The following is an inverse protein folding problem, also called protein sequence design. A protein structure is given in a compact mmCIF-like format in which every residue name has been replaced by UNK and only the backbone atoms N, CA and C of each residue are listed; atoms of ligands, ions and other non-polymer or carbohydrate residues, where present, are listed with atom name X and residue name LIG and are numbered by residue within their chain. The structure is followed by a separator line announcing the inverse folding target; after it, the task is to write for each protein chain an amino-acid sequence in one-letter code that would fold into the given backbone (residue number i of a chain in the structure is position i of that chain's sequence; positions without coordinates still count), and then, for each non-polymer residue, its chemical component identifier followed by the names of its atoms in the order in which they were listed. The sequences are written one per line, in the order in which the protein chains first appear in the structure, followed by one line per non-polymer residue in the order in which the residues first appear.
data_IF_474017521783
#
_entry.id   IF_474017521783
#
_cell.length_a   1.000
_cell.length_b   1.000
_cell.length_c   1.000
_cell.angle_alpha   90.00
_cell.angle_beta   90.00
_cell.angle_gamma   90.00
#
_symmetry.space_group_name_H-M   'P 1'
#
loop_
_entity.id
_entity.type
_entity.pdbx_description
1 polymer ?
#
# COMPACT_ATOMS: atom_id res chain seq x y z
N UNK A 1 -42.63 47.70 -15.22
CA UNK A 1 -41.69 48.40 -14.30
C UNK A 1 -41.50 48.08 -12.87
N UNK A 2 -40.38 47.43 -12.80
CA UNK A 2 -40.11 47.09 -11.43
C UNK A 2 -38.24 46.68 -11.82
N UNK A 3 -37.64 47.09 -12.07
CA UNK A 3 -35.99 46.29 -12.25
C UNK A 3 -35.79 46.43 -10.76
N UNK A 4 -35.91 44.93 -10.70
CA UNK A 4 -34.51 44.55 -9.42
C UNK A 4 -33.35 44.51 -9.74
N UNK A 5 -32.61 45.81 -8.80
CA UNK A 5 -30.93 45.80 -9.20
C UNK A 5 -30.50 44.24 -8.83
N UNK A 6 -29.71 43.60 -10.12
CA UNK A 6 -28.98 42.55 -9.35
C UNK A 6 -27.88 43.65 -9.04
N UNK A 7 -27.42 43.45 -7.42
CA UNK A 7 -26.22 43.32 -7.53
C UNK A 7 -25.14 42.81 -8.18
N UNK A 8 -23.79 43.86 -8.66
CA UNK A 8 -23.10 42.89 -9.36
C UNK A 8 -22.15 42.54 -8.27
N UNK A 9 -21.77 41.27 -8.26
CA UNK A 9 -20.49 40.92 -6.96
C UNK A 9 -19.10 41.22 -7.42
N UNK A 10 -18.63 41.44 -8.65
CA UNK A 10 -17.47 41.70 -9.06
C UNK A 10 -17.15 43.10 -8.36
N UNK A 11 -18.36 43.68 -8.60
CA UNK A 11 -17.91 45.27 -8.18
C UNK A 11 -18.11 45.21 -6.65
N UNK A 12 -18.47 44.61 -5.70
CA UNK A 12 -18.52 44.93 -4.27
C UNK A 12 -17.52 43.66 -3.81
N UNK A 13 -16.90 42.84 -4.55
CA UNK A 13 -15.26 42.48 -4.22
C UNK A 13 -14.18 43.03 -4.77
N UNK A 14 -14.09 43.84 -5.70
CA UNK A 14 -13.18 45.16 -6.22
C UNK A 14 -13.59 46.19 -5.07
N UNK A 15 -14.45 46.59 -4.04
CA UNK A 15 -14.30 47.97 -3.73
C UNK A 15 -14.04 47.55 -2.49
N UNK A 16 -14.08 45.75 -2.08
CA UNK A 16 -13.58 45.38 -0.34
C UNK A 16 -12.45 45.00 -0.55
N UNK A 17 -11.34 44.85 -1.61
CA UNK A 17 -9.93 44.83 -2.23
C UNK A 17 -9.46 46.16 -1.74
N UNK A 18 -10.37 47.19 -2.16
CA UNK A 18 -9.28 48.66 -2.03
C UNK A 18 -10.05 48.95 -0.80
N UNK A 19 -10.94 49.00 -0.01
CA UNK A 19 -10.74 48.86 1.36
C UNK A 19 -10.03 48.37 2.22
N UNK A 20 -9.65 47.48 2.07
CA UNK A 20 -8.79 46.07 2.81
C UNK A 20 -6.82 46.64 2.45
N UNK A 21 -7.35 47.17 1.24
CA UNK A 21 -5.50 47.82 1.00
C UNK A 21 -5.06 49.26 1.02
N UNK A 22 -6.26 49.84 1.46
CA UNK A 22 -6.54 51.32 1.92
C UNK A 22 -6.10 51.41 3.92
N UNK A 23 -6.39 49.96 3.85
CA UNK A 23 -5.98 49.79 5.45
C UNK A 23 -7.21 50.78 6.34
N UNK A 24 -8.49 50.21 5.74
CA UNK A 24 -9.90 50.76 6.27
C UNK A 24 -10.38 49.60 7.14
N UNK A 25 -9.93 48.43 7.16
CA UNK A 25 -10.40 47.69 8.20
C UNK A 25 -9.37 47.35 9.04
N UNK A 26 -10.51 47.08 10.86
CA UNK A 26 -9.32 47.90 11.73
C UNK A 26 -10.06 46.52 12.99
N UNK A 27 -9.69 45.39 13.05
CA UNK A 27 -10.18 44.69 14.10
C UNK A 27 -9.77 45.25 15.63
N UNK A 28 -11.12 45.61 16.23
CA UNK A 28 -11.36 45.95 17.85
C UNK A 28 -11.19 44.74 19.13
N UNK A 29 -11.35 43.70 18.57
CA UNK A 29 -11.90 42.72 19.03
C UNK A 29 -11.99 41.30 19.13
N UNK A 30 -11.41 40.39 19.73
CA UNK A 30 -11.57 39.25 19.22
C UNK A 30 -11.53 38.37 20.43
N UNK A 31 -12.98 37.53 20.82
CA UNK A 31 -13.49 36.36 21.26
C UNK A 31 -13.85 35.12 21.52
N UNK A 32 -13.20 34.05 21.50
CA UNK A 32 -13.02 32.82 20.68
C UNK A 32 -13.41 32.59 19.54
N UNK A 33 -14.01 32.50 18.62
CA UNK A 33 -14.56 32.39 17.21
C UNK A 33 -15.29 33.10 16.92
N UNK A 34 -15.41 34.68 17.55
CA UNK A 34 -15.99 35.97 17.09
C UNK A 34 -14.85 36.75 17.15
N UNK A 35 -14.82 37.86 15.96
CA UNK A 35 -14.12 39.02 15.37
C UNK A 35 -15.22 39.87 15.42
N UNK A 36 -14.88 40.99 15.75
CA UNK A 36 -15.58 42.65 15.91
C UNK A 36 -14.29 43.49 15.05
N UNK A 37 -14.50 44.21 13.77
CA UNK A 37 -14.13 44.68 12.89
C UNK A 37 -14.76 46.06 12.87
N UNK A 38 -13.84 47.31 12.26
CA UNK A 38 -14.51 48.59 12.19
C UNK A 38 -14.07 48.67 10.55
N UNK A 39 -14.96 48.54 9.89
CA UNK A 39 -14.52 48.62 8.55
C UNK A 39 -14.95 49.97 7.59
N UNK A 40 -14.24 51.03 7.36
CA UNK A 40 -15.22 52.26 6.79
C UNK A 40 -15.72 52.74 7.83
N UNK A 41 -15.77 52.56 9.07
CA UNK A 41 -16.74 53.26 9.66
C UNK A 41 -17.68 52.52 9.98
N UNK A 42 -18.09 51.30 9.67
CA UNK A 42 -18.92 50.51 10.23
C UNK A 42 -18.52 49.19 10.69
N UNK A 43 -20.14 49.06 12.19
CA UNK A 43 -19.07 47.62 12.64
C UNK A 43 -19.73 46.06 12.14
N UNK A 44 -18.60 45.63 12.14
CA UNK A 44 -18.92 44.21 11.30
C UNK A 44 -18.47 43.03 12.52
N UNK A 45 -19.45 42.02 12.50
CA UNK A 45 -18.57 40.67 13.27
C UNK A 45 -18.79 39.16 12.65
N UNK A 46 -18.38 38.76 12.45
CA UNK A 46 -17.40 37.69 12.18
C UNK A 46 -17.71 36.11 12.87
N UNK A 47 -18.30 35.22 12.37
CA UNK A 47 -17.77 34.15 13.19
C UNK A 47 -16.69 33.50 12.57
N UNK A 48 -15.86 33.48 13.18
CA UNK A 48 -13.98 32.83 12.29
C UNK A 48 -14.23 31.34 11.78
N UNK A 49 -14.70 30.68 12.36
CA UNK A 49 -14.70 28.83 12.57
C UNK A 49 -15.80 29.05 11.28
N UNK A 50 -16.94 29.60 11.30
CA UNK A 50 -18.30 29.47 9.99
C UNK A 50 -17.96 30.24 8.91
N UNK A 51 -17.48 31.34 9.03
CA UNK A 51 -17.49 32.73 8.54
C UNK A 51 -19.02 33.13 8.24
N UNK A 52 -19.16 33.35 9.00
CA UNK A 52 -20.78 33.92 8.80
C UNK A 52 -20.61 34.87 9.68
N UNK A 53 -21.57 36.19 8.86
CA UNK A 53 -20.92 37.42 9.22
C UNK A 53 -22.65 37.50 9.79
N UNK A 54 -22.32 37.48 11.41
CA UNK A 54 -22.77 37.75 12.45
C UNK A 54 -23.77 39.22 12.67
N UNK A 55 -22.91 40.12 11.96
CA UNK A 55 -24.08 41.36 12.13
C UNK A 55 -23.18 42.50 10.95
N UNK A 56 -23.17 43.45 10.66
CA UNK A 56 -22.74 44.33 10.09
C UNK A 56 -23.99 45.82 9.73
N UNK A 57 -23.24 46.64 10.54
CA UNK A 57 -23.88 47.84 10.90
C UNK A 57 -24.29 49.22 8.88
N UNK A 58 -24.11 48.17 8.04
CA UNK A 58 -23.96 48.97 6.32
C UNK A 58 -25.89 48.96 6.43
N UNK A 59 -26.66 47.71 6.86
CA UNK A 59 -28.08 47.76 6.68
C UNK A 59 -28.15 46.77 5.27
N UNK A 60 -27.03 46.44 4.55
CA UNK A 60 -27.31 46.10 3.39
C UNK A 60 -26.40 44.36 3.40
N UNK A 61 -26.01 43.83 4.16
CA UNK A 61 -25.41 42.84 4.59
C UNK A 61 -26.88 41.94 4.97
N UNK A 62 -26.33 40.60 4.28
CA UNK A 62 -27.10 38.80 4.48
C UNK A 62 -26.10 38.71 5.80
N UNK A 63 -26.28 37.20 6.43
CA UNK A 63 -25.77 36.08 6.87
C UNK A 63 -24.48 36.15 6.11
N UNK A 64 -24.57 35.64 4.52
CA UNK A 64 -23.82 35.32 3.42
C UNK A 64 -22.88 35.95 2.73
N UNK A 65 -22.30 37.38 3.82
CA UNK A 65 -21.48 38.23 3.30
C UNK A 65 -21.90 38.93 1.85
N UNK A 66 -23.11 39.75 1.21
CA UNK A 66 -23.26 40.24 0.01
C UNK A 66 -22.64 41.53 0.11
N UNK A 67 -22.02 41.85 1.38
CA UNK A 67 -21.88 43.44 1.85
C UNK A 67 -20.31 43.84 1.76
N UNK A 68 -19.60 45.03 0.87
CA UNK A 68 -18.44 45.09 0.81
C UNK A 68 -17.33 44.97 2.20
N UNK A 69 -18.35 45.68 3.37
CA UNK A 69 -17.87 45.52 4.67
C UNK A 69 -17.37 44.28 4.77
N UNK A 70 -18.43 43.67 5.13
CA UNK A 70 -18.37 42.12 5.02
C UNK A 70 -17.21 41.34 4.34
N UNK A 71 -17.48 41.16 3.47
CA UNK A 71 -15.96 40.61 2.20
C UNK A 71 -14.43 41.33 2.68
N UNK A 72 -14.69 42.75 2.99
CA UNK A 72 -13.42 43.25 3.29
C UNK A 72 -12.97 43.17 5.13
N UNK A 73 -14.08 42.50 5.80
CA UNK A 73 -13.67 41.46 6.83
C UNK A 73 -13.10 40.01 7.00
N UNK A 74 -13.94 39.65 6.07
CA UNK A 74 -13.30 38.14 5.60
C UNK A 74 -11.81 38.09 4.93
N UNK A 75 -11.70 38.74 3.78
CA UNK A 75 -10.52 39.36 3.58
C UNK A 75 -9.13 39.04 4.50
N UNK A 76 -9.54 40.19 5.64
CA UNK A 76 -8.53 40.67 6.51
C UNK A 76 -8.45 39.22 7.76
N UNK A 77 -9.70 38.18 7.53
CA UNK A 77 -9.43 37.00 8.30
C UNK A 77 -8.32 36.32 7.53
N UNK A 78 -8.82 35.93 6.01
CA UNK A 78 -8.29 35.17 5.48
C UNK A 78 -6.33 35.73 5.52
N UNK A 79 -6.48 36.71 5.28
CA UNK A 79 -4.85 37.19 5.37
C UNK A 79 -3.90 36.69 6.87
N UNK A 80 -5.00 36.84 7.63
CA UNK A 80 -4.15 36.62 9.13
C UNK A 80 -4.54 35.28 9.17
N UNK A 81 -5.05 34.34 8.74
CA UNK A 81 -5.10 32.84 8.68
C UNK A 81 -3.86 32.34 7.78
N UNK A 82 -3.72 32.90 6.28
CA UNK A 82 -2.85 32.92 5.53
C UNK A 82 -0.86 33.63 5.98
N UNK A 83 -1.11 34.48 6.88
CA UNK A 83 0.33 34.41 7.89
C UNK A 83 0.60 33.24 8.19
N UNK A 84 -0.06 31.90 8.33
CA UNK A 84 0.45 30.54 8.66
C UNK A 84 1.31 29.94 7.38
N UNK A 85 0.76 30.92 5.60
CA UNK A 85 1.27 30.27 4.69
C UNK A 85 2.25 30.50 4.05
N UNK A 86 3.21 30.48 4.54
CA UNK A 86 4.54 29.99 3.82
C UNK A 86 4.22 29.59 2.67
N UNK A 87 3.39 29.66 1.78
CA UNK A 87 2.97 28.95 0.45
C UNK A 87 4.50 29.65 -0.68
N UNK A 88 5.04 28.94 -1.40
CA UNK A 88 5.65 28.70 -2.87
C UNK A 88 7.18 30.10 -2.79
N UNK A 89 8.12 29.36 -1.74
CA UNK A 89 9.01 29.41 -2.91
C UNK A 89 9.13 28.13 -3.98
N UNK A 90 8.99 28.89 -5.06
CA UNK A 90 8.75 28.43 -6.40
C UNK A 90 10.37 27.71 -6.02
N UNK A 91 10.76 26.56 -5.76
CA UNK A 91 12.00 26.36 -5.93
C UNK A 91 12.71 26.25 -7.66
N UNK A 92 13.26 26.87 -8.09
CA UNK A 92 13.35 27.03 -9.60
C UNK A 92 14.27 25.86 -10.19
N UNK A 93 13.47 25.23 -10.72
CA UNK A 93 13.86 23.60 -11.49
C UNK A 93 15.54 23.62 -12.10
N UNK A 94 15.88 24.64 -12.70
CA UNK A 94 17.12 25.24 -13.03
C UNK A 94 18.04 24.78 -12.06
N UNK A 95 17.92 25.24 -10.69
CA UNK A 95 18.61 25.05 -9.50
C UNK A 95 19.02 24.02 -8.88
N UNK A 96 17.82 23.18 -8.89
CA UNK A 96 17.19 21.95 -8.33
C UNK A 96 18.10 20.99 -9.01
N UNK A 97 18.38 20.86 -10.91
CA UNK A 97 19.60 20.19 -11.58
C UNK A 97 20.82 20.78 -11.42
N UNK A 98 21.04 21.88 -11.32
CA UNK A 98 22.40 22.25 -10.63
C UNK A 98 23.02 22.02 -9.48
N UNK A 99 22.01 22.07 -8.36
CA UNK A 99 22.12 21.19 -6.91
C UNK A 99 22.97 19.65 -7.14
N UNK A 100 21.60 19.04 -7.55
CA UNK A 100 21.54 17.65 -7.75
C UNK A 100 22.93 17.13 -8.85
N UNK A 101 23.17 18.06 -9.96
CA UNK A 101 24.62 17.76 -10.27
C UNK A 101 25.91 17.83 -10.24
N UNK A 102 25.80 18.94 -8.81
CA UNK A 102 26.69 19.32 -8.46
C UNK A 102 27.72 18.53 -7.00
N UNK A 103 28.69 17.95 -6.74
CA UNK A 103 29.11 17.34 -5.75
C UNK A 103 28.95 17.68 -4.26
N UNK A 104 28.21 17.09 -3.80
CA UNK A 104 27.60 16.78 -2.68
C UNK A 104 28.37 18.24 -1.58
N UNK A 105 29.89 17.54 -1.39
CA UNK A 105 31.14 18.17 -0.55
C UNK A 105 30.97 19.52 -0.84
N UNK A 106 31.09 19.91 -2.82
CA UNK A 106 31.21 21.68 -2.61
C UNK A 106 29.47 22.24 -2.41
N UNK A 107 28.22 21.58 -2.76
CA UNK A 107 27.64 22.18 -1.98
C UNK A 107 27.27 22.60 -0.58
N UNK A 108 27.70 21.36 0.22
CA UNK A 108 27.78 21.93 1.45
C UNK A 108 29.13 23.12 1.85
N UNK A 109 30.14 23.14 1.14
CA UNK A 109 30.93 24.03 1.23
C UNK A 109 30.40 25.56 0.89
N UNK A 110 30.18 25.68 -0.23
CA UNK A 110 28.70 26.39 -0.77
C UNK A 110 28.21 27.20 0.37
N UNK A 111 27.23 26.46 0.44
CA UNK A 111 26.37 26.48 1.54
C UNK A 111 26.73 27.18 2.71
N UNK A 112 28.00 26.60 3.61
CA UNK A 112 28.46 27.15 4.54
C UNK A 112 29.09 28.61 4.75
N UNK A 113 29.81 29.06 3.16
CA UNK A 113 29.98 29.98 2.78
C UNK A 113 28.96 31.31 2.85
N UNK A 114 28.03 30.98 1.95
CA UNK A 114 27.21 31.76 2.08
C UNK A 114 26.27 32.15 3.46
N UNK A 115 25.88 31.23 4.20
CA UNK A 115 25.65 31.22 5.73
C UNK A 115 26.66 32.03 6.53
N UNK A 116 27.88 31.87 6.54
CA UNK A 116 28.78 32.64 7.24
C UNK A 116 28.79 34.04 7.04
N UNK A 117 28.25 34.61 5.89
CA UNK A 117 28.45 35.96 5.29
C UNK A 117 27.20 36.65 5.96
N UNK A 118 26.09 35.48 5.92
CA UNK A 118 24.70 36.45 5.76
C UNK A 118 23.78 35.75 7.31
N UNK A 119 23.92 36.48 8.26
CA UNK A 119 23.37 36.18 9.60
C UNK A 119 21.40 35.67 9.14
N UNK A 120 21.13 36.81 8.38
CA UNK A 120 19.68 36.63 8.28
C UNK A 120 19.26 35.51 7.83
N UNK A 121 20.54 34.83 7.07
CA UNK A 121 20.27 33.33 5.85
C UNK A 121 20.28 32.49 6.42
N UNK A 122 21.60 32.66 8.14
CA UNK A 122 21.21 31.07 8.93
C UNK A 122 20.23 31.10 9.73
N UNK A 123 19.38 32.59 10.46
CA UNK A 123 18.29 32.52 10.58
C UNK A 123 17.05 31.79 10.24
N UNK A 124 16.81 32.49 8.82
CA UNK A 124 15.84 31.36 8.09
C UNK A 124 16.19 29.92 7.66
N UNK A 125 17.71 29.38 7.65
CA UNK A 125 18.24 27.88 7.18
C UNK A 125 18.08 27.25 8.84
N UNK A 126 17.53 27.76 9.95
CA UNK A 126 17.62 27.63 10.77
C UNK A 126 15.93 27.46 11.34
N UNK A 127 15.17 28.05 10.79
CA UNK A 127 13.68 28.07 10.54
C UNK A 127 13.16 27.32 9.91
N UNK A 128 13.81 26.65 8.25
CA UNK A 128 13.82 25.90 7.79
C UNK A 128 13.96 24.67 7.91
N UNK A 129 14.90 24.72 8.82
CA UNK A 129 15.51 22.91 9.57
C UNK A 129 14.64 22.73 11.01
N UNK A 130 13.96 23.65 11.65
CA UNK A 130 13.22 23.68 13.08
C UNK A 130 11.86 23.51 12.22
N UNK A 131 11.35 24.07 11.12
CA UNK A 131 9.72 23.81 10.84
C UNK A 131 10.29 22.40 9.91
N UNK A 132 11.14 21.77 9.15
CA UNK A 132 11.16 20.74 8.72
C UNK A 132 11.34 19.76 10.34
N UNK A 133 12.24 19.88 11.38
CA UNK A 133 12.48 18.84 12.46
C UNK A 133 11.01 19.21 13.35
N UNK A 134 10.16 20.51 13.12
CA UNK A 134 9.02 20.04 13.98
C UNK A 134 8.04 19.21 12.75
N UNK A 135 7.94 19.41 11.37
CA UNK A 135 7.20 18.21 10.61
C UNK A 135 7.42 17.24 11.07
N UNK A 136 9.47 17.08 11.56
CA UNK A 136 9.14 15.91 11.71
C UNK A 136 9.14 14.77 12.98
N UNK A 137 8.80 15.74 13.49
CA UNK A 137 8.18 15.72 15.30
C UNK A 137 7.12 15.57 15.03
N UNK A 138 6.33 15.97 14.17
CA UNK A 138 4.70 15.56 14.31
C UNK A 138 4.79 14.30 13.23
N UNK A 139 5.81 13.98 12.23
CA UNK A 139 5.78 12.56 11.87
C UNK A 139 6.02 11.52 13.02
N UNK A 140 6.58 12.12 14.25
CA UNK A 140 6.90 11.02 15.45
C UNK A 140 5.82 10.41 16.15
N UNK A 141 4.40 10.96 15.67
CA UNK A 141 3.34 10.19 15.84
C UNK A 141 2.29 10.34 14.32
N UNK A 142 3.03 10.22 12.78
CA UNK A 142 2.03 10.28 11.61
C UNK A 142 2.78 9.12 11.37
N UNK A 143 3.04 7.94 12.21
CA UNK A 143 2.94 5.93 11.35
C UNK A 143 3.04 6.55 9.69
N UNK A 144 4.67 5.69 9.28
CA UNK A 144 4.71 4.78 7.81
C UNK A 144 3.79 5.20 7.14
N UNK A 145 2.43 5.20 6.88
CA UNK A 145 1.07 5.52 6.19
C UNK A 145 1.28 6.96 5.60
N UNK A 146 1.85 7.82 6.80
CA UNK A 146 1.84 9.42 5.97
C UNK A 146 2.65 9.78 5.06
N UNK A 147 4.21 8.81 5.50
CA UNK A 147 5.08 8.83 4.78
C UNK A 147 5.17 7.80 3.29
N UNK A 148 4.02 6.73 3.42
CA UNK A 148 3.96 6.64 1.83
C UNK A 148 2.88 7.09 0.96
N UNK A 149 2.13 8.03 1.95
CA UNK A 149 0.91 8.85 1.00
C UNK A 149 1.92 10.30 0.35
N UNK A 150 2.92 10.45 1.18
CA UNK A 150 3.68 11.70 0.94
C UNK A 150 4.57 11.19 -0.21
N UNK A 151 4.86 9.90 -0.07
CA UNK A 151 6.32 9.22 -1.05
C UNK A 151 5.47 9.16 -2.83
N UNK A 152 3.67 7.96 -2.77
CA UNK A 152 2.96 8.14 -3.62
C UNK A 152 2.69 9.69 -4.34
N UNK A 153 2.10 10.65 -3.73
CA UNK A 153 1.66 11.56 -3.97
C UNK A 153 2.64 12.41 -4.70
N UNK A 154 3.93 12.15 -4.08
CA UNK A 154 5.26 12.90 -5.28
C UNK A 154 5.69 12.46 -6.55
N UNK A 155 5.15 10.87 -6.48
CA UNK A 155 5.58 10.11 -7.70
C UNK A 155 4.21 9.90 -8.67
N UNK A 156 3.13 10.77 -8.17
CA UNK A 156 1.50 10.19 -8.84
C UNK A 156 1.48 11.86 -9.37
N UNK A 157 1.65 11.61 -10.90
CA UNK A 157 1.47 12.69 -11.79
C UNK A 157 -0.15 12.76 -12.11
N UNK A 158 -0.37 14.44 -12.37
CA UNK A 158 -1.66 14.98 -12.47
C UNK A 158 -2.60 14.73 -13.65
N UNK A 159 -1.69 14.13 -14.89
CA UNK A 159 -2.23 14.09 -16.11
C UNK A 159 -2.41 12.39 -16.60
N UNK A 160 -2.72 11.50 -14.99
CA UNK A 160 -3.07 10.35 -15.08
C UNK A 160 -2.25 9.42 -16.30
N UNK A 161 -1.11 9.69 -16.66
CA UNK A 161 -0.56 8.56 -17.71
C UNK A 161 1.18 8.05 -17.00
N UNK A 162 1.98 8.26 -16.41
CA UNK A 162 2.97 7.72 -15.55
C UNK A 162 3.48 8.13 -14.58
N UNK A 163 3.58 6.80 -13.45
CA UNK A 163 4.78 7.17 -12.06
C UNK A 163 5.79 6.82 -12.87
N UNK A 164 6.83 7.94 -12.20
CA UNK A 164 8.46 7.74 -12.04
C UNK A 164 8.47 6.26 -10.94
N UNK A 165 7.97 4.92 -12.03
CA UNK A 165 8.46 4.38 -11.03
C UNK A 165 9.52 3.71 -10.51
N UNK A 166 10.52 4.14 -11.33
CA UNK A 166 11.82 3.62 -10.64
C UNK A 166 12.42 3.97 -9.43
N UNK A 167 12.63 5.71 -9.67
CA UNK A 167 12.53 6.27 -8.14
C UNK A 167 11.31 6.30 -7.06
N UNK A 168 10.15 5.81 -7.75
CA UNK A 168 9.39 5.35 -6.44
C UNK A 168 9.74 3.86 -5.99
N UNK A 169 10.19 3.19 -6.73
CA UNK A 169 10.58 1.99 -5.89
C UNK A 169 12.04 2.08 -5.39
N UNK A 170 13.04 2.64 -5.38
CA UNK A 170 13.38 3.09 -5.49
C UNK A 170 13.64 3.43 -3.47
N UNK A 171 12.80 4.82 -3.42
CA UNK A 171 12.55 5.44 -2.63
C UNK A 171 11.98 4.16 -1.32
N UNK A 172 11.16 3.59 -1.94
CA UNK A 172 10.25 2.55 -0.95
C UNK A 172 10.73 1.49 -0.51
N UNK A 173 12.34 1.15 -1.49
CA UNK A 173 12.78 -0.10 -1.13
C UNK A 173 13.78 0.41 0.30
N UNK A 174 14.11 2.20 -0.29
CA UNK A 174 14.88 2.25 1.13
C UNK A 174 14.19 2.70 2.71
N UNK A 175 12.79 3.24 2.28
CA UNK A 175 12.22 3.82 3.28
C UNK A 175 12.19 2.43 4.06
N UNK A 176 11.45 1.53 3.60
CA UNK A 176 10.90 0.04 3.83
C UNK A 176 12.15 -0.60 4.61
N UNK A 177 13.54 -0.48 4.11
CA UNK A 177 14.50 -0.87 4.83
C UNK A 177 14.58 -0.30 6.10
N UNK A 178 15.13 1.14 5.80
CA UNK A 178 14.92 1.43 6.91
C UNK A 178 14.44 1.31 8.40
N UNK A 179 12.56 1.24 7.93
CA UNK A 179 11.62 0.87 8.62
C UNK A 179 11.13 -0.46 9.18
N UNK A 180 11.69 -1.30 8.61
CA UNK A 180 11.50 -3.01 8.59
C UNK A 180 12.87 -3.27 9.37
N UNK A 181 13.61 -2.18 9.49
CA UNK A 181 15.03 -2.76 10.29
C UNK A 181 14.95 -2.51 11.68
N UNK A 182 14.25 -0.93 11.79
CA UNK A 182 13.74 -0.56 13.44
C UNK A 182 12.77 -1.53 13.79
N UNK A 183 11.15 -1.93 12.85
CA UNK A 183 10.82 -2.95 13.55
C UNK A 183 11.08 -4.37 14.13
N UNK A 184 12.43 -4.95 13.55
CA UNK A 184 12.92 -6.04 13.74
C UNK A 184 13.96 -5.89 14.54
N UNK A 185 14.45 -4.82 14.69
CA UNK A 185 14.98 -4.87 16.34
C UNK A 185 14.18 -4.28 17.40
N UNK A 186 13.00 -3.94 17.30
CA UNK A 186 12.05 -3.36 18.20
C UNK A 186 11.21 -5.31 18.72
N UNK A 187 11.62 -6.03 17.64
CA UNK A 187 10.34 -7.73 17.58
C UNK A 187 9.33 -7.33 17.02
N UNK A 188 8.65 -6.20 15.68
CA UNK A 188 7.30 -5.99 15.84
C UNK A 188 6.84 -6.97 14.48
N UNK A 189 7.43 -7.65 14.08
CA UNK A 189 7.07 -8.22 13.26
C UNK A 189 5.59 -8.37 12.26
N UNK A 190 4.37 -8.03 13.26
CA UNK A 190 3.27 -8.24 12.50
C UNK A 190 3.17 -6.56 12.16
N UNK A 191 3.92 -5.59 12.46
CA UNK A 191 4.04 -4.15 12.02
C UNK A 191 4.29 -4.19 10.80
N UNK A 192 5.55 -5.35 10.47
CA UNK A 192 6.21 -5.39 9.11
C UNK A 192 5.17 -6.06 8.06
N UNK A 193 4.14 -6.88 8.37
CA UNK A 193 3.27 -7.70 7.18
C UNK A 193 2.07 -6.58 7.10
N UNK A 194 1.70 -5.64 8.20
CA UNK A 194 0.75 -4.74 7.94
C UNK A 194 1.49 -3.41 6.64
N UNK A 195 2.72 -3.07 7.38
CA UNK A 195 3.26 -2.43 6.39
C UNK A 195 3.06 -2.88 4.85
N UNK A 196 3.67 -4.20 4.66
CA UNK A 196 3.86 -5.16 3.62
C UNK A 196 1.72 -4.95 2.82
N UNK A 197 1.70 -5.24 3.12
CA UNK A 197 -0.12 -4.98 2.58
C UNK A 197 -0.53 -3.51 2.82
N UNK A 198 0.39 -2.66 3.19
CA UNK A 198 -0.03 -1.36 3.07
C UNK A 198 0.36 -1.43 1.47
N UNK A 199 1.50 -1.42 1.59
CA UNK A 199 2.18 -0.69 -0.06
C UNK A 199 1.96 -1.88 -0.59
N UNK A 200 1.01 -3.39 -0.83
CA UNK A 200 0.33 -3.80 -1.82
C UNK A 200 -0.67 -3.04 -2.04
N UNK A 201 -1.61 -2.56 -1.48
CA UNK A 201 -3.07 -1.90 -1.83
C UNK A 201 -2.67 -0.41 -3.08
N UNK A 202 -1.79 -0.06 -2.47
CA UNK A 202 -0.54 1.48 -3.15
C UNK A 202 0.03 0.53 -4.63
N UNK A 203 0.93 0.00 -4.73
CA UNK A 203 1.44 -0.94 -5.87
C UNK A 203 0.46 -1.31 -7.24
N UNK A 204 -0.46 -1.80 -6.65
CA UNK A 204 -1.56 -2.28 -6.97
C UNK A 204 -1.98 -1.52 -8.24
N UNK A 205 -1.94 -0.20 -8.30
CA UNK A 205 -2.16 0.88 -9.01
C UNK A 205 -1.34 1.41 -10.51
N UNK A 206 -0.11 0.36 -10.30
CA UNK A 206 1.47 0.79 -10.68
C UNK A 206 0.96 -0.53 -12.33
N UNK A 207 1.40 0.51 -13.42
CA UNK A 207 1.34 -0.79 -14.70
C UNK A 207 1.91 -1.63 -14.99
N UNK A 208 1.91 -2.61 -15.52
CA UNK A 208 1.71 -4.04 -15.80
C UNK A 208 3.87 -4.39 -16.37
N UNK A 209 3.83 -3.57 -16.81
CA UNK A 209 5.33 -3.22 -17.24
C UNK A 209 6.56 -3.05 -16.24
N UNK A 210 5.99 -2.75 -15.12
CA UNK A 210 6.90 -2.80 -14.07
C UNK A 210 6.66 -3.84 -12.92
N UNK A 211 6.37 -5.01 -12.92
CA UNK A 211 5.93 -6.25 -12.16
C UNK A 211 7.34 -6.88 -11.82
N UNK A 212 8.16 -6.98 -12.69
CA UNK A 212 9.71 -7.69 -12.08
C UNK A 212 10.22 -6.96 -10.79
N UNK A 213 10.08 -5.64 -10.81
CA UNK A 213 10.40 -4.76 -9.90
C UNK A 213 9.51 -4.60 -8.97
N UNK A 214 8.95 -4.48 -9.00
CA UNK A 214 7.26 -4.47 -8.00
C UNK A 214 7.65 -6.08 -7.23
N UNK A 215 7.87 -6.97 -7.81
CA UNK A 215 8.02 -8.42 -7.32
C UNK A 215 9.22 -8.50 -6.62
N UNK A 216 10.28 -7.38 -6.92
CA UNK A 216 11.54 -7.94 -6.53
C UNK A 216 11.64 -6.94 -4.89
N UNK A 217 10.71 -6.32 -4.71
CA UNK A 217 10.17 -5.25 -3.57
C UNK A 217 9.64 -6.08 -2.76
N UNK A 218 8.82 -6.79 -3.00
CA UNK A 218 7.86 -7.89 -2.30
C UNK A 218 8.47 -8.91 -1.27
N UNK A 219 9.63 -9.53 -2.54
CA UNK A 219 10.51 -10.53 -2.07
C UNK A 219 11.67 -10.06 -1.32
N UNK A 220 11.76 -9.03 -1.19
CA UNK A 220 12.83 -8.82 -0.16
C UNK A 220 11.78 -8.10 0.97
N UNK A 221 10.98 -7.53 1.32
CA UNK A 221 9.67 -7.43 2.41
C UNK A 221 9.83 -8.87 3.23
N UNK A 222 9.14 -9.79 2.29
CA UNK A 222 8.68 -10.94 2.79
C UNK A 222 9.80 -11.98 3.12
N UNK A 223 11.26 -12.01 2.52
CA UNK A 223 12.54 -12.22 2.69
C UNK A 223 12.91 -12.07 4.59
N UNK A 224 12.08 -11.24 4.85
CA UNK A 224 12.35 -10.48 6.37
C UNK A 224 11.62 -11.28 7.02
N UNK A 225 10.11 -11.49 6.88
CA UNK A 225 8.79 -12.54 7.65
C UNK A 225 9.68 -13.86 7.56
N UNK A 226 10.13 -14.33 6.93
CA UNK A 226 11.03 -15.37 6.71
C UNK A 226 11.72 -15.48 7.75
N UNK A 227 13.15 -14.88 7.74
CA UNK A 227 14.20 -14.74 8.32
C UNK A 227 13.96 -14.75 9.94
N UNK A 228 12.77 -13.79 10.24
CA UNK A 228 12.26 -13.66 11.75
C UNK A 228 11.29 -14.77 12.15
N UNK A 229 10.12 -15.44 11.46
CA UNK A 229 9.13 -15.91 12.05
C UNK A 229 9.78 -17.22 12.83
N UNK A 230 11.06 -17.62 12.33
CA UNK A 230 11.36 -19.02 13.34
C UNK A 230 12.05 -18.50 14.31
N UNK A 231 12.30 -16.89 14.89
CA UNK A 231 12.71 -16.71 16.55
C UNK A 231 11.63 -15.93 16.84
N UNK A 232 10.50 -15.76 16.83
CA UNK A 232 9.30 -15.22 17.61
C UNK A 232 9.01 -15.77 18.84
N UNK A 233 9.18 -15.61 19.77
CA UNK A 233 8.14 -16.07 20.87
C UNK A 233 6.28 -16.77 20.43
N UNK A 234 6.40 -17.85 20.87
CA UNK A 234 5.02 -18.83 20.39
C UNK A 234 3.82 -17.74 20.47
N UNK A 235 3.51 -16.94 20.63
CA UNK A 235 2.14 -15.75 20.34
C UNK A 235 2.33 -15.12 19.23
N UNK A 236 3.48 -14.17 19.71
CA UNK A 236 3.78 -13.18 18.10
C UNK A 236 3.59 -14.13 16.67
N UNK A 237 4.72 -15.39 16.71
CA UNK A 237 4.32 -16.41 15.86
C UNK A 237 3.08 -16.71 15.25
N UNK A 238 1.65 -16.69 15.96
CA UNK A 238 0.43 -16.42 15.82
C UNK A 238 -0.24 -15.55 15.47
N UNK A 239 0.40 -14.50 15.66
CA UNK A 239 -0.50 -13.61 15.08
C UNK A 239 0.10 -13.23 13.54
N UNK A 240 1.18 -13.29 13.70
CA UNK A 240 1.96 -13.03 12.26
C UNK A 240 1.44 -14.09 11.45
N UNK A 241 1.42 -15.23 11.93
CA UNK A 241 0.56 -16.51 10.82
C UNK A 241 -1.00 -16.03 10.69
N UNK A 242 -1.29 -15.63 11.73
CA UNK A 242 -2.96 -15.14 10.81
C UNK A 242 -2.83 -13.90 9.89
N UNK A 243 -1.92 -12.83 9.71
CA UNK A 243 -1.68 -11.76 9.35
C UNK A 243 -1.33 -12.23 8.13
N UNK A 244 -0.24 -13.51 7.82
CA UNK A 244 -0.04 -13.67 6.62
C UNK A 244 -0.72 -14.67 5.66
N UNK A 245 -2.01 -15.22 6.52
CA UNK A 245 -2.99 -16.35 6.09
C UNK A 245 -3.83 -14.96 5.28
N UNK A 246 -4.34 -14.17 6.37
CA UNK A 246 -5.06 -12.98 5.65
C UNK A 246 -4.69 -12.45 3.71
N UNK A 247 -3.16 -12.17 4.30
CA UNK A 247 -2.60 -12.05 2.88
C UNK A 247 -2.65 -12.75 1.46
N UNK A 248 -2.46 -13.97 2.39
CA UNK A 248 -2.71 -14.76 0.95
C UNK A 248 -3.97 -15.41 0.53
N UNK A 249 -5.22 -15.02 1.34
CA UNK A 249 -6.79 -15.53 1.15
C UNK A 249 -7.33 -14.16 0.75
N UNK A 250 -7.25 -13.24 1.30
CA UNK A 250 -8.35 -12.28 0.94
C UNK A 250 -7.95 -11.20 0.14
N UNK A 251 -6.63 -11.06 -0.31
CA UNK A 251 -5.99 -10.05 -1.01
C UNK A 251 -5.89 -11.33 -2.61
N UNK A 252 -6.97 -11.45 -3.51
CA UNK A 252 -6.59 -12.01 -4.77
C UNK A 252 -5.91 -11.52 -5.37
N UNK A 253 -4.48 -11.50 -5.07
CA UNK A 253 -2.91 -10.99 -5.75
C UNK A 253 -3.36 -12.35 -7.09
N UNK A 254 -3.32 -11.47 -8.37
CA UNK A 254 -2.94 -12.22 -9.69
C UNK A 254 -1.26 -11.65 -9.74
N UNK A 255 -0.62 -12.48 -10.38
CA UNK A 255 0.95 -12.47 -10.45
C UNK A 255 1.90 -12.17 -9.42
N UNK A 256 1.49 -11.28 -8.53
CA UNK A 256 2.20 -10.56 -7.36
C UNK A 256 2.47 -11.83 -6.17
N UNK A 257 1.46 -12.87 -6.03
CA UNK A 257 1.53 -13.52 -4.37
C UNK A 257 2.13 -14.43 -4.57
N UNK A 258 3.05 -15.10 -4.88
CA UNK A 258 3.10 -16.33 -5.25
C UNK A 258 4.36 -16.18 -4.08
N UNK A 259 5.25 -15.18 -3.65
CA UNK A 259 6.40 -14.63 -2.96
C UNK A 259 5.44 -14.69 -1.38
N UNK A 260 4.26 -14.24 -1.20
CA UNK A 260 4.33 -14.21 -0.07
C UNK A 260 3.25 -15.72 0.46
N UNK A 261 2.69 -16.75 -0.71
CA UNK A 261 2.37 -17.81 -0.92
C UNK A 261 3.75 -18.69 -0.50
N UNK A 262 4.79 -18.25 -0.94
CA UNK A 262 5.95 -19.36 -1.04
C UNK A 262 6.57 -19.20 0.79
N UNK A 263 6.34 -17.98 1.28
CA UNK A 263 6.81 -18.04 2.47
C UNK A 263 5.50 -18.87 3.78
N UNK A 264 4.37 -18.51 3.31
CA UNK A 264 3.12 -19.17 3.74
C UNK A 264 3.49 -20.83 3.47
N UNK A 265 3.75 -21.26 2.78
CA UNK A 265 3.44 -22.25 2.89
C UNK A 265 5.05 -22.92 3.73
N UNK A 266 6.49 -22.37 3.54
CA UNK A 266 7.81 -23.01 3.98
C UNK A 266 7.83 -22.62 5.33
N UNK A 267 7.55 -21.63 5.79
CA UNK A 267 7.63 -21.88 7.01
C UNK A 267 6.85 -21.73 8.09
N UNK A 268 6.47 -21.28 9.75
CA UNK A 268 5.65 -21.78 10.15
C UNK A 268 5.28 -23.10 10.16
N UNK A 269 6.73 -23.67 10.58
CA UNK A 269 7.12 -25.62 10.56
C UNK A 269 6.12 -26.23 11.96
N UNK A 270 5.50 -25.71 12.50
CA UNK A 270 4.87 -26.27 13.49
C UNK A 270 3.59 -26.81 13.29
N UNK A 271 3.62 -28.14 13.89
CA UNK A 271 1.93 -28.98 13.41
C UNK A 271 0.92 -28.55 13.49
N UNK A 272 0.90 -27.92 14.22
CA UNK A 272 -0.63 -26.67 14.71
C UNK A 272 -0.47 -25.66 13.48
N UNK A 273 -0.31 -25.48 12.52
CA UNK A 273 -0.24 -24.62 11.33
C UNK A 273 -0.28 -25.32 9.79
N UNK A 274 -0.49 -26.65 10.21
CA UNK A 274 -0.21 -27.81 8.79
C UNK A 274 -1.79 -27.59 8.55
N UNK A 275 -2.64 -28.01 9.53
CA UNK A 275 -4.09 -27.78 8.77
C UNK A 275 -4.65 -27.08 8.00
N UNK A 276 -4.51 -25.69 8.49
CA UNK A 276 -4.61 -24.23 8.08
C UNK A 276 -4.06 -23.86 6.75
N UNK A 277 -2.82 -24.40 6.49
CA UNK A 277 -1.63 -24.36 5.27
C UNK A 277 -2.51 -25.58 4.32
N UNK A 278 -3.04 -26.63 4.85
CA UNK A 278 -3.19 -27.23 3.54
C UNK A 278 -4.99 -26.55 3.00
N UNK A 279 -5.92 -26.22 3.97
CA UNK A 279 -7.01 -25.80 3.92
C UNK A 279 -7.06 -24.33 2.79
N UNK A 280 -6.01 -23.42 3.25
CA UNK A 280 -5.73 -22.28 1.78
C UNK A 280 -5.28 -22.86 0.69
N UNK A 281 -4.58 -24.08 0.70
CA UNK A 281 -4.52 -24.59 -0.84
C UNK A 281 -5.63 -25.13 -1.41
N UNK A 282 -6.33 -26.27 -1.06
CA UNK A 282 -7.44 -26.42 -1.43
C UNK A 282 -8.40 -25.06 -1.72
N UNK A 283 -8.40 -24.02 -0.80
CA UNK A 283 -9.05 -22.54 -1.41
C UNK A 283 -8.85 -22.16 -2.73
N UNK A 284 -7.05 -22.13 -2.55
CA UNK A 284 -6.74 -21.57 -4.01
C UNK A 284 -7.05 -22.37 -5.08
N UNK A 285 -6.72 -23.53 -5.14
CA UNK A 285 -6.67 -24.84 -5.94
C UNK A 285 -8.55 -24.49 -6.49
N UNK A 286 -9.72 -24.31 -6.00
CA UNK A 286 -10.56 -24.21 -6.44
C UNK A 286 -10.98 -22.48 -6.54
N UNK A 287 -10.24 -21.47 -6.42
CA UNK A 287 -10.43 -20.23 -7.11
C UNK A 287 -9.48 -20.10 -8.43
N UNK A 288 -8.49 -21.11 -8.55
CA UNK A 288 -7.78 -21.40 -10.03
C UNK A 288 -8.68 -22.07 -11.14
N UNK A 289 -9.94 -22.76 -10.65
CA UNK A 289 -10.81 -23.37 -11.34
C UNK A 289 -11.57 -22.46 -12.16
N UNK A 290 -11.82 -21.20 -11.43
CA UNK A 290 -12.60 -20.22 -12.38
C UNK A 290 -12.03 -19.34 -13.05
N UNK A 291 -10.48 -19.21 -13.22
CA UNK A 291 -9.43 -18.50 -14.43
C UNK A 291 -10.19 -19.33 -15.95
N UNK A 292 -10.67 -18.42 -16.80
CA UNK A 292 -10.92 -18.66 -17.97
C UNK A 292 -9.38 -18.96 -19.07
N UNK A 293 -8.04 -18.55 -18.08
CA UNK A 293 -6.44 -19.03 -18.97
C UNK A 293 -6.60 -20.69 -18.58
N UNK A 294 -6.91 -22.05 -18.99
CA UNK A 294 -6.31 -22.96 -18.95
C UNK A 294 -5.25 -23.46 -18.66
N UNK A 295 -3.97 -22.91 -19.36
CA UNK A 295 -2.62 -23.26 -18.84
C UNK A 295 -2.48 -22.80 -18.07
N UNK A 296 -2.89 -21.52 -17.33
CA UNK A 296 -2.32 -21.05 -15.77
C UNK A 296 -3.14 -21.71 -14.86
N UNK A 297 -4.42 -21.87 -15.50
CA UNK A 297 -5.39 -22.61 -14.39
C UNK A 297 -4.64 -24.29 -14.25
N UNK A 298 -4.28 -25.06 -15.37
CA UNK A 298 -3.12 -26.20 -15.38
C UNK A 298 -1.92 -26.05 -13.98
N UNK A 299 -1.56 -25.22 -14.41
CA UNK A 299 0.03 -25.15 -13.57
C UNK A 299 -0.21 -24.39 -12.44
N UNK A 300 -1.20 -23.55 -11.75
CA UNK A 300 -1.77 -23.37 -10.37
C UNK A 300 -2.06 -24.17 -9.30
N UNK A 301 -2.85 -25.07 -10.34
CA UNK A 301 -3.56 -26.72 -10.00
C UNK A 301 -2.42 -27.61 -9.58
N UNK A 302 -1.19 -27.43 -10.52
CA UNK A 302 0.08 -28.47 -9.91
C UNK A 302 0.48 -27.84 -9.29
N UNK A 303 1.15 -26.30 -9.17
CA UNK A 303 1.56 -25.65 -7.75
C UNK A 303 0.68 -26.44 -6.27
N UNK A 304 -0.06 -26.15 -6.12
CA UNK A 304 -1.20 -25.75 -4.72
C UNK A 304 -1.03 -27.52 -4.70
N UNK A 305 -1.08 -28.83 -5.23
CA UNK A 305 -0.68 -29.70 -5.26
C UNK A 305 -0.04 -30.70 -4.54
N UNK A 306 1.64 -29.76 -5.47
CA UNK A 306 2.54 -30.16 -4.76
C UNK A 306 2.72 -29.51 -3.65
N UNK A 307 2.23 -28.49 -3.65
CA UNK A 307 2.43 -27.68 -1.77
C UNK A 307 1.39 -28.43 -0.67
N UNK A 308 0.37 -29.00 -1.06
CA UNK A 308 -0.82 -29.97 0.02
C UNK A 308 0.07 -31.26 0.38
N UNK A 309 1.07 -32.30 -0.80
CA UNK A 309 2.14 -32.97 -0.59
C UNK A 309 3.35 -32.65 -0.33
N UNK A 310 3.60 -31.85 -0.13
CA UNK A 310 4.85 -30.97 0.63
C UNK A 310 4.41 -30.89 2.12
N UNK A 311 3.47 -30.19 2.30
CA UNK A 311 2.95 -29.98 3.68
C UNK A 311 3.22 -31.37 4.77
N UNK A 312 2.69 -32.01 3.93
CA UNK A 312 2.19 -33.53 4.49
C UNK A 312 3.53 -34.38 4.51
N UNK A 313 4.53 -34.05 3.74
CA UNK A 313 5.64 -34.74 4.02
C UNK A 313 6.69 -34.13 5.11
N UNK A 314 6.52 -32.87 4.86
CA UNK A 314 7.21 -31.82 6.10
C UNK A 314 6.75 -32.49 7.36
N UNK A 315 5.47 -32.63 7.93
CA UNK A 315 4.98 -32.56 8.94
C UNK A 315 5.19 -33.98 9.46
N UNK A 316 5.46 -34.94 8.99
CA UNK A 316 7.02 -36.61 8.65
C UNK A 316 5.40 -37.30 8.41
N UNK A 317 4.47 -37.38 7.83
CA UNK A 317 3.50 -38.35 6.75
C UNK A 317 3.76 -38.78 5.73
N UNK A 318 4.05 -40.63 6.03
CA UNK A 318 4.63 -41.09 4.92
C UNK A 318 3.11 -41.40 3.56
N UNK A 319 3.57 -41.80 3.10
CA UNK A 319 2.39 -42.18 1.67
C UNK A 319 1.53 -43.39 2.40
N UNK A 320 1.52 -43.69 2.97
CA UNK A 320 0.99 -44.64 4.06
C UNK A 320 -0.13 -44.04 4.89
N UNK A 321 0.08 -42.59 5.80
CA UNK A 321 -0.29 -41.96 6.63
C UNK A 321 -1.43 -41.25 5.69
N UNK A 322 -0.97 -40.72 4.42
CA UNK A 322 -1.55 -39.78 3.11
C UNK A 322 -3.08 -40.60 3.05
N UNK A 323 -2.68 -41.89 2.33
CA UNK A 323 -3.58 -42.82 1.87
C UNK A 323 -4.52 -42.89 3.34
N UNK A 324 -4.25 -43.67 4.53
CA UNK A 324 -5.32 -43.90 5.40
C UNK A 324 -6.14 -42.19 5.66
N UNK A 325 -5.51 -41.32 5.71
CA UNK A 325 -5.98 -39.81 6.32
C UNK A 325 -7.68 -39.68 5.10
N UNK A 326 -7.20 -39.91 3.64
CA UNK A 326 -8.04 -39.82 2.48
C UNK A 326 -8.38 -41.17 1.75
N UNK A 327 -8.90 -41.89 2.80
CA UNK A 327 -9.38 -43.29 2.53
C UNK A 327 -10.73 -43.33 1.91
N UNK A 328 -11.73 -42.30 3.00
CA UNK A 328 -12.85 -42.24 2.89
C UNK A 328 -13.70 -41.14 1.74
N UNK A 329 -12.49 -40.42 1.32
CA UNK A 329 -12.96 -39.73 0.30
C UNK A 329 -11.99 -39.97 -1.22
N UNK A 330 -12.01 -41.33 -1.62
CA UNK A 330 -11.33 -41.75 -2.18
C UNK A 330 -11.82 -41.34 -3.37
N UNK A 331 -13.00 -41.80 -3.35
CA UNK A 331 -14.03 -40.96 -5.44
C UNK A 331 -13.71 -39.44 -5.79
N UNK A 332 -13.50 -38.78 -4.57
CA UNK A 332 -13.20 -37.55 -5.03
C UNK A 332 -12.09 -37.05 -6.08
N UNK A 333 -11.97 -37.01 -7.37
CA UNK A 333 -10.75 -36.39 -8.17
C UNK A 333 -9.59 -35.80 -7.22
N UNK A 334 -9.85 -34.86 -6.40
CA UNK A 334 -8.55 -34.11 -5.59
C UNK A 334 -7.89 -35.37 -5.29
N UNK A 335 -8.70 -35.79 -4.22
CA UNK A 335 -8.41 -36.69 -3.53
C UNK A 335 -7.23 -37.80 -3.96
N UNK A 336 -7.88 -38.76 -5.39
CA UNK A 336 -6.45 -39.43 -5.97
C UNK A 336 -5.57 -38.49 -6.82
N UNK A 337 -5.57 -37.28 -6.74
CA UNK A 337 -4.59 -36.51 -7.38
C UNK A 337 -3.97 -36.38 -6.76
N UNK A 338 -3.88 -35.77 -5.03
CA UNK A 338 -3.45 -35.80 -3.99
C UNK A 338 -2.21 -37.30 -4.05
N UNK A 339 -3.27 -38.30 -3.81
CA UNK A 339 -2.31 -39.71 -3.35
C UNK A 339 -1.45 -39.75 -4.95
N UNK A 340 -1.61 -39.49 -6.33
CA UNK A 340 -0.82 -39.22 -7.80
C UNK A 340 0.07 -38.24 -7.36
N UNK A 341 0.46 -36.96 -6.73
CA UNK A 341 1.59 -36.74 -6.54
C UNK A 341 2.27 -36.80 -5.62
N UNK A 342 1.80 -37.26 -4.08
CA UNK A 342 2.56 -38.58 -3.08
C UNK A 342 3.08 -39.42 -3.06
N UNK A 343 2.58 -40.21 -4.30
CA UNK A 343 3.19 -41.49 -5.04
C UNK A 343 4.42 -40.69 -5.87
N UNK A 344 4.07 -39.94 -6.51
CA UNK A 344 5.49 -39.49 -7.55
C UNK A 344 6.92 -39.25 -6.60
N UNK A 345 6.36 -37.92 -5.80
CA UNK A 345 7.21 -37.73 -4.48
C UNK A 345 8.13 -38.55 -4.24
N UNK A 346 7.37 -39.84 -3.27
CA UNK A 346 8.11 -40.85 -2.95
C UNK A 346 8.32 -42.00 -4.09
N UNK A 347 8.40 -41.79 -5.43
CA UNK A 347 8.78 -42.79 -6.47
C UNK A 347 8.34 -44.00 -6.10
N UNK A 348 6.96 -44.11 -5.47
CA UNK A 348 6.12 -45.19 -5.52
C UNK A 348 5.38 -45.43 -7.04
N UNK A 349 6.07 -45.40 -7.98
CA UNK A 349 5.41 -45.40 -9.51
C UNK A 349 4.42 -47.01 -9.33
N UNK A 350 4.70 -48.12 -9.08
CA UNK A 350 3.22 -48.68 -8.80
C UNK A 350 2.12 -48.48 -8.56
N UNK A 351 1.90 -47.76 -7.11
CA UNK A 351 0.74 -47.04 -6.51
C UNK A 351 0.01 -46.10 -7.46
N UNK A 352 1.11 -45.19 -7.94
CA UNK A 352 1.06 -44.68 -9.28
C UNK A 352 0.05 -45.09 -10.41
N UNK A 353 0.67 -45.89 -10.75
CA UNK A 353 -0.25 -46.35 -11.69
C UNK A 353 -1.53 -47.50 -11.57
N UNK A 354 -1.43 -47.92 -10.56
CA UNK A 354 -3.16 -48.00 -9.79
C UNK A 354 -4.07 -47.32 -9.82
N UNK A 355 -3.81 -45.91 -8.82
CA UNK A 355 -4.68 -44.34 -8.81
C UNK A 355 -5.04 -43.76 -10.19
N UNK A 356 -3.92 -43.97 -10.97
CA UNK A 356 -4.41 -43.70 -12.76
C UNK A 356 -5.11 -44.08 -13.17
N UNK A 357 -5.20 -46.06 -12.98
CA UNK A 357 -6.24 -46.40 -13.82
C UNK A 357 -7.55 -46.16 -12.86
N UNK A 358 -7.18 -46.70 -11.85
CA UNK A 358 -8.84 -45.82 -11.00
C UNK A 358 -9.70 -44.91 -10.97
N UNK A 359 -8.68 -43.62 -11.35
CA UNK A 359 -9.24 -42.65 -12.10
C UNK A 359 -9.71 -42.43 -13.39
N UNK A 360 -9.05 -43.33 -14.16
CA UNK A 360 -9.90 -43.25 -15.33
C UNK A 360 -11.24 -43.86 -15.59
N UNK A 361 -11.35 -45.15 -14.67
CA UNK A 361 -12.28 -45.93 -14.43
C UNK A 361 -13.36 -45.22 -13.76
N UNK A 362 -13.24 -43.95 -13.02
CA UNK A 362 -14.22 -43.74 -12.00
C UNK A 362 -14.30 -42.09 -12.52
N UNK A 363 -13.35 -41.28 -13.40
CA UNK A 363 -14.19 -40.02 -14.26
C UNK A 363 -14.15 -39.87 -15.41
N UNK A 364 -15.03 -41.48 -16.06
CA UNK A 364 -15.29 -41.51 -17.49
C UNK A 364 -15.97 -40.50 -18.24
N UNK A 365 -16.53 -39.87 -17.35
CA UNK A 365 -17.55 -39.11 -18.15
C UNK A 365 -16.93 -37.15 -18.28
N UNK A 366 -15.68 -37.49 -16.93
CA UNK A 366 -14.67 -36.20 -17.87
C UNK A 366 -14.12 -37.00 -18.71
N UNK A 367 -14.02 -36.45 -20.16
CA UNK A 367 -12.98 -36.70 -21.20
C UNK A 367 -11.83 -36.05 -21.05
N UNK A 368 -11.79 -34.78 -20.71
CA UNK A 368 -10.05 -34.32 -20.20
C UNK A 368 -9.22 -34.55 -19.32
N UNK A 369 -10.03 -34.97 -17.94
CA UNK A 369 -9.61 -35.45 -16.94
C UNK A 369 -8.87 -37.08 -17.43
N UNK A 370 -9.71 -37.77 -17.92
CA UNK A 370 -9.18 -39.26 -18.59
C UNK A 370 -7.94 -39.14 -19.31
N UNK A 371 -7.93 -38.01 -20.41
CA UNK A 371 -6.70 -37.37 -21.46
C UNK A 371 -5.73 -37.45 -20.48
N UNK A 372 -5.83 -36.52 -19.57
CA UNK A 372 -4.17 -35.72 -18.31
C UNK A 372 -4.21 -37.16 -18.05
N UNK A 373 -5.23 -38.13 -17.34
CA UNK A 373 -4.57 -39.49 -16.56
C UNK A 373 -3.48 -40.24 -17.44
N UNK A 374 -3.69 -40.43 -18.67
CA UNK A 374 -3.68 -41.92 -19.74
C UNK A 374 -2.43 -40.90 -20.27
N UNK A 375 -2.10 -39.60 -20.38
CA UNK A 375 -1.33 -38.97 -20.73
C UNK A 375 0.15 -38.87 -19.38
N UNK A 376 -0.06 -38.55 -18.29
CA UNK A 376 0.86 -39.30 -17.36
C UNK A 376 1.22 -40.71 -16.90
N UNK A 377 0.12 -41.41 -17.37
CA UNK A 377 0.56 -42.85 -17.13
C UNK A 377 1.36 -43.16 -18.38
N UNK A 378 1.29 -42.55 -19.08
CA UNK A 378 2.84 -43.11 -20.25
C UNK A 378 3.64 -42.26 -20.26
N UNK A 379 3.92 -41.30 -19.27
CA UNK A 379 4.95 -40.58 -18.82
C UNK A 379 6.01 -41.43 -17.93
N UNK A 380 4.83 -41.77 -16.67
CA UNK A 380 5.17 -42.94 -15.50
C UNK A 380 6.00 -44.10 -16.18
N UNK A 381 5.11 -44.65 -17.23
CA UNK A 381 5.64 -45.80 -18.10
C UNK A 381 6.93 -45.58 -18.25
N UNK A 382 7.47 -44.67 -19.44
CA UNK A 382 8.78 -44.54 -19.41
C UNK A 382 9.46 -44.40 -18.34
N UNK A 383 9.23 -43.47 -17.43
CA UNK A 383 10.41 -43.38 -16.18
C UNK A 383 10.52 -44.80 -15.82
N UNK A 384 9.72 -45.77 -15.81
CA UNK A 384 10.26 -47.24 -15.09
C UNK A 384 10.98 -48.18 -15.86
N UNK A 385 10.87 -47.50 -17.69
CA UNK A 385 11.62 -48.24 -18.73
C UNK A 385 12.88 -47.65 -18.57
N UNK A 386 14.12 -46.45 -18.18
CA UNK A 386 14.71 -46.19 -18.13
C UNK A 386 15.46 -46.74 -17.24
N UNK A 387 15.06 -47.07 -16.32
CA UNK A 387 15.66 -47.62 -14.72
C UNK A 387 15.96 -49.47 -14.70
N UNK A 388 15.38 -49.67 -15.60
CA UNK A 388 15.93 -51.13 -16.06
C UNK A 388 16.57 -51.57 -17.35
N UNK A 389 17.41 -50.28 -17.84
CA UNK A 389 18.36 -50.71 -18.83
C UNK A 389 20.17 -50.30 -18.12
#
# INVERSE_FOLDING_TARGET
MNEKTGVNQNKIIEDAIRMYDAGLVVLQEKEEDTYKFIVDGQNVVVNSFTEEILHCDCGACTPYADCVHAIAALLWIGDQESDNDLENLEVDYDIIELVESTDYEFVKQFACAVLHDNPSLVEMFKAIRDERDELLDEIENTSFMHTLEVLFNRYRNSDDTYYNVDGLLDDLDAIVDEEAKSLIEDEQMSSVLEMAKIVHMFLMNIDEAYMERVGMSYDHLLGYVGKFSRKLPAREKDDVFTALKEIVVEYGFGTYTYVAEDVFIEEFSDVKYLKEKIDVCFEKIQESAMLDDKDMNDMLYSRWMSNIVGLYLQAGYGLEDIQEKVKDEYDNTMTRAILIEAGKKTKAYPFVKQVLMDSIALDQQHSYLVKKYEKELERINKLNGTQLN
#
